data_IF_792744106178
#
_entry.id   IF_792744106178
#
_cell.length_a   1.000
_cell.length_b   1.000
_cell.length_c   1.000
_cell.angle_alpha   90.00
_cell.angle_beta   90.00
_cell.angle_gamma   90.00
#
_symmetry.space_group_name_H-M   'P 1'
#
loop_
_entity.id
_entity.type
_entity.pdbx_description
1 polymer ?
#
# COMPACT_ATOMS: atom_id res chain seq x y z
N UNK A 1 -4.47 -9.84 -10.45
CA UNK A 1 -5.14 -9.46 -9.22
C UNK A 1 -5.01 -9.92 -8.03
N UNK A 2 -5.15 -9.82 -7.01
CA UNK A 2 -5.35 -10.53 -5.27
C UNK A 2 -6.71 -9.95 -4.82
N UNK A 3 -7.38 -10.59 -4.43
CA UNK A 3 -8.10 -10.14 -3.36
C UNK A 3 -7.75 -10.50 -2.08
N UNK A 4 -8.75 -9.08 -1.63
CA UNK A 4 -8.16 -8.30 -0.19
C UNK A 4 -7.89 -9.83 0.69
N UNK A 5 -8.50 -10.77 0.87
CA UNK A 5 -8.96 -11.77 1.90
C UNK A 5 -7.42 -12.50 1.67
N UNK A 6 -6.36 -12.59 0.75
CA UNK A 6 -5.61 -12.86 0.48
C UNK A 6 -4.17 -11.76 0.67
N UNK A 7 -4.29 -10.92 0.95
CA UNK A 7 -3.43 -10.36 1.26
C UNK A 7 -3.05 -9.66 2.89
N UNK A 8 -2.07 -10.51 3.37
CA UNK A 8 -1.61 -10.78 4.75
C UNK A 8 -1.79 -8.80 5.60
N UNK A 9 -2.85 -8.73 6.55
CA UNK A 9 -2.74 -7.44 7.09
C UNK A 9 -3.19 -6.82 6.34
N UNK A 10 -4.01 -6.85 5.49
CA UNK A 10 -4.93 -5.54 4.69
C UNK A 10 -5.54 -4.86 5.20
N UNK A 11 -6.52 -5.25 6.11
CA UNK A 11 -7.10 -3.93 6.90
C UNK A 11 -5.96 -3.19 8.01
N UNK A 12 -4.85 -3.31 8.00
CA UNK A 12 -4.00 -2.68 8.63
C UNK A 12 -3.08 -2.12 7.96
N UNK A 13 -2.95 -1.92 6.31
CA UNK A 13 -2.50 -1.08 5.61
C UNK A 13 -3.45 -0.27 5.30
N UNK A 14 -5.26 -0.44 5.06
CA UNK A 14 -5.79 0.45 4.62
C UNK A 14 -6.17 1.23 6.10
N UNK A 15 -5.81 1.14 7.02
CA UNK A 15 -6.56 1.64 8.27
C UNK A 15 -4.92 2.87 8.38
N UNK A 16 -4.15 2.34 7.71
CA UNK A 16 -2.92 3.29 8.09
C UNK A 16 -2.84 4.50 6.90
N UNK A 17 -3.27 3.93 6.10
CA UNK A 17 -3.74 4.85 4.49
C UNK A 17 -4.83 5.27 5.10
N UNK A 18 -5.81 5.47 5.83
CA UNK A 18 -6.48 6.70 6.04
C UNK A 18 -6.48 7.20 7.15
N UNK A 19 -5.37 6.70 8.08
CA UNK A 19 -4.72 7.72 8.99
C UNK A 19 -4.16 8.66 7.92
N UNK A 20 -3.51 8.21 7.49
CA UNK A 20 -2.36 9.43 6.71
C UNK A 20 -3.61 10.68 6.00
N UNK A 21 -4.13 9.86 5.23
CA UNK A 21 -4.84 10.64 4.48
C UNK A 21 -6.39 10.13 4.12
N UNK A 22 -7.58 10.36 4.36
CA UNK A 22 -8.77 9.91 4.34
C UNK A 22 -9.36 9.61 3.40
N UNK A 23 -8.95 10.41 2.10
CA UNK A 23 -9.28 10.74 0.70
C UNK A 23 -8.66 9.67 -0.32
N UNK A 24 -7.28 9.26 0.28
CA UNK A 24 -7.00 7.56 -0.54
C UNK A 24 -7.71 6.93 -0.12
N UNK A 25 -7.86 5.73 -1.17
CA UNK A 25 -8.85 4.36 -2.03
C UNK A 25 -7.28 3.48 -1.80
N UNK A 26 -7.31 2.19 -1.84
CA UNK A 26 -7.06 1.08 -2.58
C UNK A 26 -7.67 0.43 -3.53
N UNK A 27 -7.21 1.03 -4.89
CA UNK A 27 -7.89 0.49 -5.74
C UNK A 27 -8.12 -0.89 -6.43
N UNK A 28 -6.57 -1.59 -6.20
CA UNK A 28 -6.33 -2.93 -6.57
C UNK A 28 -4.78 -3.14 -5.92
N UNK A 29 -4.95 -4.80 -5.89
CA UNK A 29 -3.70 -5.34 -5.61
C UNK A 29 -3.29 -6.20 -5.92
N UNK A 30 -1.64 -6.46 -6.40
CA UNK A 30 -1.04 -7.06 -6.93
C UNK A 30 0.01 -7.68 -6.27
N UNK A 31 0.49 -9.47 -6.59
CA UNK A 31 1.48 -10.29 -5.51
C UNK A 31 2.57 -10.27 -6.90
N UNK A 32 3.72 -9.46 -6.47
CA UNK A 32 4.90 -9.84 -7.58
C UNK A 32 5.69 -11.14 -6.80
N UNK A 33 5.29 -12.06 -7.53
CA UNK A 33 6.54 -13.30 -7.56
C UNK A 33 7.72 -13.02 -6.93
N UNK A 34 8.79 -12.21 -7.93
CA UNK A 34 10.05 -12.06 -8.09
C UNK A 34 11.03 -11.93 -7.27
N UNK A 35 9.92 -10.85 -6.60
CA UNK A 35 10.66 -10.49 -5.31
C UNK A 35 10.04 -10.53 -3.68
N UNK A 36 8.39 -11.48 -3.90
CA UNK A 36 7.48 -11.43 -2.77
C UNK A 36 6.98 -10.48 -2.03
N UNK A 37 6.42 -9.49 -2.86
CA UNK A 37 5.57 -8.27 -2.37
C UNK A 37 4.51 -7.82 -3.05
N UNK A 38 3.61 -7.05 -2.30
CA UNK A 38 2.57 -6.88 -2.44
C UNK A 38 2.36 -5.09 -3.21
N UNK A 39 2.10 -4.83 -4.35
CA UNK A 39 1.76 -3.57 -4.98
C UNK A 39 0.49 -3.47 -4.57
N UNK A 40 0.18 -2.42 -4.12
CA UNK A 40 -0.83 -1.49 -3.44
C UNK A 40 -0.80 -0.40 -4.73
N UNK A 41 -2.13 -0.63 -5.70
CA UNK A 41 -2.23 0.68 -6.44
C UNK A 41 -3.55 1.62 -5.64
N UNK A 42 -2.66 3.13 -5.16
CA UNK A 42 -3.70 3.92 -4.47
C UNK A 42 -4.07 5.22 -5.26
N UNK A 43 -5.46 5.36 -5.43
CA UNK A 43 -5.86 6.57 -5.77
C UNK A 43 -6.61 7.54 -5.19
N UNK A 44 -6.20 8.60 -5.30
CA UNK A 44 -6.30 10.34 -4.68
C UNK A 44 -6.85 11.05 -6.06
N UNK A 45 -8.27 10.95 -5.56
CA UNK A 45 -8.65 11.86 -7.15
C UNK A 45 -8.98 10.93 -7.94
N UNK A 46 -7.91 12.06 -9.39
CA UNK A 46 -7.70 11.36 -10.65
C UNK A 46 -5.82 11.01 -10.56
N UNK A 47 -5.57 10.84 -9.73
CA UNK A 47 -3.84 10.11 -9.58
C UNK A 47 -3.75 8.92 -8.86
N UNK A 48 -2.81 8.38 -9.36
CA UNK A 48 -2.41 7.08 -9.08
C UNK A 48 -0.99 7.07 -8.14
N UNK A 49 -0.83 6.50 -7.05
CA UNK A 49 0.32 6.10 -6.89
C UNK A 49 0.99 4.48 -6.58
N UNK A 50 1.53 4.23 -6.85
CA UNK A 50 2.05 2.85 -6.42
C UNK A 50 3.21 2.58 -5.32
N UNK A 51 2.44 1.75 -4.26
CA UNK A 51 3.28 1.24 -2.81
C UNK A 51 3.64 0.29 -3.53
N UNK A 52 5.11 -0.10 -3.01
CA UNK A 52 5.34 -1.50 -3.15
C UNK A 52 5.39 -2.39 -1.25
N UNK A 53 4.76 -2.80 -1.03
CA UNK A 53 5.26 -3.75 0.43
C UNK A 53 5.53 -4.98 0.63
N UNK A 54 6.69 -5.76 1.22
CA UNK A 54 7.27 -6.95 0.85
C UNK A 54 5.61 -7.88 2.26
N UNK A 55 5.91 -9.10 1.71
CA UNK A 55 4.92 -9.92 2.21
C UNK A 55 5.63 -10.00 3.43
N UNK A 56 6.80 -10.01 3.83
CA UNK A 56 7.28 -10.43 4.80
C UNK A 56 6.72 -9.28 6.19
N UNK A 57 6.50 -8.31 5.68
CA UNK A 57 6.48 -6.99 6.58
C UNK A 57 5.08 -7.12 6.52
N UNK A 58 4.32 -7.28 6.09
CA UNK A 58 2.41 -7.67 5.80
C UNK A 58 2.32 -8.84 7.02
N UNK A 59 2.91 -10.25 6.69
CA UNK A 59 3.42 -11.56 7.80
C UNK A 59 3.69 -11.08 8.69
N UNK A 60 4.65 -10.24 9.39
CA UNK A 60 4.95 -9.80 10.56
C UNK A 60 3.87 -8.55 11.49
N UNK A 61 3.65 -7.95 10.57
CA UNK A 61 2.33 -7.27 10.94
C UNK A 61 1.09 -7.84 11.52
N UNK A 62 0.68 -8.72 11.10
CA UNK A 62 -0.49 -9.94 12.03
C UNK A 62 0.06 -10.50 13.10
N UNK A 63 1.20 -10.32 13.51
CA UNK A 63 1.80 -11.19 14.71
C UNK A 63 2.28 -9.86 16.01
N UNK A 64 1.49 -8.50 15.86
CA UNK A 64 1.91 -7.14 17.14
C UNK A 64 2.82 -6.92 16.78
N UNK A 65 3.91 -6.84 15.42
CA UNK A 65 5.12 -6.55 15.37
C UNK A 65 4.82 -4.76 15.55
N UNK A 66 4.82 -4.26 16.43
CA UNK A 66 5.01 -2.56 16.93
C UNK A 66 6.12 -1.53 15.93
N UNK A 67 7.49 -2.58 15.52
CA UNK A 67 8.32 -2.35 14.97
C UNK A 67 7.82 -1.93 13.30
N UNK A 68 7.35 -3.31 12.82
CA UNK A 68 6.22 -3.66 11.57
C UNK A 68 5.34 -2.35 11.21
N UNK A 69 4.87 -1.94 12.13
CA UNK A 69 3.44 -0.93 12.35
C UNK A 69 4.44 0.66 11.74
N UNK A 70 5.88 0.48 12.40
CA UNK A 70 6.14 2.04 12.40
C UNK A 70 7.26 2.02 10.83
N UNK A 71 7.37 0.85 10.68
CA UNK A 71 8.08 0.49 8.74
C UNK A 71 6.92 0.83 7.88
N UNK A 72 6.01 0.18 8.36
CA UNK A 72 4.71 0.47 7.24
C UNK A 72 4.31 1.98 7.26
N UNK A 73 3.93 3.11 8.11
CA UNK A 73 3.86 4.09 8.56
C UNK A 73 4.62 5.16 7.67
N UNK A 74 6.24 4.46 7.72
CA UNK A 74 6.98 5.24 7.03
C UNK A 74 7.10 4.72 5.64
N UNK A 75 7.10 4.13 5.08
CA UNK A 75 6.64 3.45 3.77
C UNK A 75 5.33 4.15 2.94
N UNK A 76 4.45 4.53 4.01
CA UNK A 76 3.17 5.02 3.16
C UNK A 76 3.56 6.26 3.49
N UNK A 77 4.18 6.57 4.30
CA UNK A 77 4.61 8.18 4.58
C UNK A 77 5.56 8.60 3.36
N UNK A 78 6.42 8.15 3.23
CA UNK A 78 7.18 8.73 1.99
C UNK A 78 6.84 8.42 0.56
N UNK A 79 5.56 7.89 0.63
CA UNK A 79 5.58 7.18 -0.94
C UNK A 79 4.07 8.37 -1.25
N UNK A 80 2.96 8.88 -0.15
CA UNK A 80 2.13 9.46 -0.37
C UNK A 80 2.15 10.70 -0.39
N UNK A 81 3.56 11.20 0.62
CA UNK A 81 3.95 12.53 0.45
C UNK A 81 4.72 12.96 -0.53
N UNK A 82 5.38 12.22 -1.19
CA UNK A 82 6.09 13.23 -2.54
C UNK A 82 5.14 12.93 -3.12
N UNK A 83 4.84 13.72 -4.25
CA UNK A 83 4.19 14.60 -5.53
C UNK A 83 4.69 13.45 -6.33
N UNK A 84 5.53 12.76 -6.60
CA UNK A 84 6.49 12.03 -7.88
C UNK A 84 5.41 10.80 -8.40
N UNK A 85 5.15 10.46 -6.91
CA UNK A 85 4.45 9.53 -6.57
C UNK A 85 2.72 8.86 -7.27
N UNK A 86 2.22 10.18 -7.53
CA UNK A 86 1.08 10.45 -7.59
C UNK A 86 0.82 11.14 -9.12
N UNK A 87 0.93 9.87 -10.12
CA UNK A 87 0.46 10.20 -11.86
C UNK A 87 -0.70 10.42 -11.88
N UNK A 88 -0.67 11.06 -13.16
CA UNK A 88 -2.46 11.05 -13.71
C UNK A 88 -2.53 9.48 -14.64
N UNK A 89 -4.15 9.08 -13.94
CA UNK A 89 -4.59 7.53 -14.34
C UNK A 89 -4.07 7.58 -16.01
N UNK A 90 -4.03 8.28 -16.88
CA UNK A 90 -3.97 8.04 -18.49
C UNK A 90 -2.94 7.87 -18.51
N UNK A 91 -1.81 8.05 -17.68
CA UNK A 91 -0.44 6.93 -18.20
C UNK A 91 -0.08 5.52 -18.44
N UNK A 92 -0.95 4.62 -17.48
CA UNK A 92 -1.40 3.29 -17.99
C UNK A 92 -2.45 3.02 -18.86
N UNK A 93 -3.34 4.11 -19.71
CA UNK A 93 -3.97 3.35 -20.51
C UNK A 93 -3.14 2.78 -21.89
#
# INVERSE_FOLDING_TARGET
MVTEERVPSYEAVKEKIKQIDNTIIIYRVFYNFDNLSYRFQLIKKDKMCIVEISKTLLDELKNNGSSSDQKLAQILKLNTSSSDCWNKVDQYA
#
